data_IF_575010778810
#
_entry.id   IF_575010778810
#
_cell.length_a   1.000
_cell.length_b   1.000
_cell.length_c   1.000
_cell.angle_alpha   90.00
_cell.angle_beta   90.00
_cell.angle_gamma   90.00
#
_symmetry.space_group_name_H-M   'P 1'
#
loop_
_entity.id
_entity.type
_entity.pdbx_description
1 polymer ?
#
# COMPACT_ATOMS: atom_id res chain seq x y z
N UNK A 1 -17.61 11.11 -25.75
CA UNK A 1 -17.06 10.00 -24.98
C UNK A 1 -17.51 10.23 -23.47
N UNK A 2 -18.39 9.73 -22.59
CA UNK A 2 -19.22 9.95 -21.59
C UNK A 2 -18.24 8.86 -20.45
N UNK A 3 -18.14 9.64 -19.41
CA UNK A 3 -17.62 8.78 -18.43
C UNK A 3 -18.35 8.85 -16.80
N UNK A 4 -18.85 7.88 -16.48
CA UNK A 4 -20.01 7.74 -15.22
C UNK A 4 -18.91 7.08 -14.50
N UNK A 5 -18.77 8.12 -13.37
CA UNK A 5 -18.37 7.59 -11.85
C UNK A 5 -19.71 6.80 -10.83
N UNK A 6 -19.12 5.99 -10.50
CA UNK A 6 -20.24 5.34 -9.54
C UNK A 6 -19.64 4.64 -8.71
N UNK A 7 -19.70 4.65 -7.54
CA UNK A 7 -19.30 4.26 -5.68
C UNK A 7 -20.37 2.86 -5.50
N UNK A 8 -19.50 1.24 -5.89
CA UNK A 8 -20.14 0.53 -6.04
C UNK A 8 -19.55 -0.63 -4.43
N UNK A 9 -20.30 -1.13 -4.12
CA UNK A 9 -19.97 -2.28 -3.13
C UNK A 9 -18.87 -2.93 -3.35
N UNK A 10 -17.70 -3.47 -2.13
CA UNK A 10 -16.58 -4.16 -2.99
C UNK A 10 -17.32 -5.78 -3.32
N UNK A 11 -18.01 -5.87 -2.38
CA UNK A 11 -18.92 -7.75 -3.14
C UNK A 11 -19.40 -7.24 -4.35
N UNK A 12 -20.02 -6.61 -5.22
CA UNK A 12 -20.59 -6.07 -6.04
C UNK A 12 -19.44 -5.61 -7.22
N UNK A 13 -18.08 -5.19 -7.29
CA UNK A 13 -17.16 -5.03 -7.69
C UNK A 13 -16.92 -6.14 -9.09
N UNK A 14 -16.90 -7.27 -9.29
CA UNK A 14 -16.15 -7.96 -9.91
C UNK A 14 -17.86 -8.17 -10.65
N UNK A 15 -18.90 -8.64 -10.07
CA UNK A 15 -20.65 -8.53 -10.90
C UNK A 15 -20.44 -7.16 -12.18
N UNK A 16 -19.92 -6.06 -11.53
CA UNK A 16 -20.58 -5.01 -12.03
C UNK A 16 -19.15 -4.91 -13.45
N UNK A 17 -18.21 -5.67 -12.95
CA UNK A 17 -16.87 -4.84 -14.05
C UNK A 17 -17.42 -6.09 -15.27
N UNK A 18 -18.11 -7.16 -15.08
CA UNK A 18 -18.27 -8.16 -16.07
C UNK A 18 -19.32 -7.93 -16.63
N UNK A 19 -20.50 -7.52 -16.02
CA UNK A 19 -21.55 -6.76 -16.85
C UNK A 19 -21.52 -5.62 -17.71
N UNK A 20 -20.29 -4.64 -16.83
CA UNK A 20 -20.02 -3.56 -18.02
C UNK A 20 -19.31 -4.28 -19.25
N UNK A 21 -18.56 -4.93 -18.99
CA UNK A 21 -17.73 -5.32 -20.21
C UNK A 21 -18.54 -6.36 -21.14
N UNK A 22 -19.92 -6.90 -21.12
CA UNK A 22 -20.76 -7.81 -21.57
C UNK A 22 -21.51 -6.63 -22.34
N UNK A 23 -21.43 -5.26 -22.18
CA UNK A 23 -22.39 -4.32 -21.99
C UNK A 23 -21.39 -3.73 -23.62
N UNK A 24 -20.53 -3.76 -23.64
CA UNK A 24 -19.19 -3.51 -25.11
C UNK A 24 -18.82 -2.35 -24.10
N UNK A 25 -18.80 -1.86 -22.69
CA UNK A 25 -17.96 -0.68 -21.77
C UNK A 25 -16.96 -0.84 -21.24
N UNK A 26 -16.00 -0.03 -21.20
CA UNK A 26 -14.22 -0.37 -20.57
C UNK A 26 -14.64 0.40 -19.09
N UNK A 27 -14.09 -0.50 -17.98
CA UNK A 27 -13.21 0.20 -17.07
C UNK A 27 -12.24 0.64 -16.83
N UNK A 28 -12.03 1.99 -16.58
CA UNK A 28 -11.31 2.59 -17.30
C UNK A 28 -10.19 2.87 -15.53
N UNK A 29 -10.69 3.09 -14.76
CA UNK A 29 -10.60 3.20 -13.29
C UNK A 29 -11.02 2.29 -12.10
N UNK A 30 -10.31 1.60 -11.39
CA UNK A 30 -10.67 1.11 -10.04
C UNK A 30 -10.16 1.70 -8.86
N UNK A 31 -11.15 2.61 -7.85
CA UNK A 31 -10.03 3.28 -6.95
C UNK A 31 -10.16 2.53 -5.94
N UNK A 32 -8.98 1.23 -6.03
CA UNK A 32 -8.90 0.69 -4.73
C UNK A 32 -8.28 1.26 -3.50
N UNK A 33 -8.69 1.63 -2.78
CA UNK A 33 -8.70 2.97 -1.79
C UNK A 33 -7.90 1.86 -0.47
N UNK A 34 -7.91 0.85 -0.33
CA UNK A 34 -7.44 -0.44 0.46
C UNK A 34 -5.76 -0.75 -0.33
N UNK A 35 -5.79 -0.80 -1.71
CA UNK A 35 -4.08 -0.71 -2.13
C UNK A 35 -3.49 -0.03 -1.74
N UNK A 36 -3.91 1.37 -2.24
CA UNK A 36 -3.59 2.85 -1.81
C UNK A 36 -3.14 3.04 -0.34
N UNK A 37 -3.93 2.44 0.42
CA UNK A 37 -3.72 2.73 2.26
C UNK A 37 -2.27 1.91 2.14
N UNK A 38 -2.11 0.48 1.97
CA UNK A 38 -0.74 -0.33 1.99
C UNK A 38 0.09 -0.20 1.26
N UNK A 39 0.34 0.40 -0.03
CA UNK A 39 1.55 0.98 -0.30
C UNK A 39 2.08 2.15 0.10
N UNK A 40 0.87 3.08 0.64
CA UNK A 40 1.31 4.43 1.46
C UNK A 40 2.35 4.03 3.03
N UNK A 41 1.30 3.06 3.38
CA UNK A 41 2.05 2.19 4.96
C UNK A 41 3.76 1.67 4.70
N UNK A 42 3.60 0.84 3.58
CA UNK A 42 4.87 -0.13 3.00
C UNK A 42 5.59 1.10 3.00
N UNK A 43 5.50 2.36 2.23
CA UNK A 43 6.67 3.15 1.87
C UNK A 43 7.57 4.29 3.08
N UNK A 44 6.41 3.99 4.17
CA UNK A 44 6.22 4.81 5.32
C UNK A 44 7.48 4.18 6.15
N UNK A 45 7.00 2.81 6.47
CA UNK A 45 8.10 1.26 6.89
C UNK A 45 9.48 1.69 6.16
N UNK A 46 9.31 1.64 5.10
CA UNK A 46 10.17 1.59 4.65
C UNK A 46 11.61 3.01 4.70
N UNK A 47 10.73 4.40 4.46
CA UNK A 47 11.93 5.73 4.63
C UNK A 47 11.85 5.67 6.50
N UNK A 48 11.21 5.06 7.29
CA UNK A 48 11.22 4.96 8.66
C UNK A 48 12.67 3.79 8.67
N UNK A 49 12.79 2.93 8.34
CA UNK A 49 13.69 2.18 8.78
C UNK A 49 14.98 2.63 7.64
N UNK A 50 15.29 3.09 6.72
CA UNK A 50 16.25 3.67 5.80
C UNK A 50 16.52 4.79 6.72
N UNK A 51 15.77 6.01 7.89
CA UNK A 51 15.84 7.28 8.51
C UNK A 51 16.77 6.19 9.34
N UNK A 52 16.33 5.07 10.58
CA UNK A 52 16.73 4.72 11.26
C UNK A 52 18.22 3.96 11.20
N UNK A 53 18.65 3.47 9.87
CA UNK A 53 19.72 3.01 9.40
C UNK A 53 21.13 3.91 9.35
N UNK A 54 20.74 5.86 8.77
CA UNK A 54 21.73 6.33 8.23
C UNK A 54 21.70 7.14 9.85
N UNK A 55 20.55 7.50 10.84
CA UNK A 55 20.87 7.77 12.43
C UNK A 55 21.87 6.82 13.21
N UNK A 56 22.07 5.43 12.89
CA UNK A 56 23.24 4.74 13.46
C UNK A 56 24.17 4.21 12.69
N UNK A 57 24.56 4.87 11.49
CA UNK A 57 25.32 5.33 10.65
C UNK A 57 26.41 6.53 11.30
N UNK A 58 25.16 7.76 11.61
CA UNK A 58 25.70 8.98 11.68
C UNK A 58 25.93 8.91 12.87
N UNK A 59 26.25 7.85 14.12
CA UNK A 59 26.03 8.06 15.20
C UNK A 59 25.46 8.69 16.46
N UNK A 60 24.38 9.21 15.51
CA UNK A 60 22.74 9.16 16.57
C UNK A 60 21.65 8.94 17.10
N UNK A 61 22.16 7.21 16.91
CA UNK A 61 21.18 6.40 17.49
C UNK A 61 22.11 4.94 17.87
N UNK A 62 21.89 4.59 18.44
CA UNK A 62 22.59 3.03 19.25
C UNK A 62 22.23 2.33 18.21
N UNK A 63 23.32 1.06 17.39
CA UNK A 63 23.07 0.14 16.83
C UNK A 63 22.06 -1.25 17.44
N UNK A 64 21.92 -1.73 17.27
CA UNK A 64 21.67 -3.02 17.71
C UNK A 64 23.15 -3.99 17.82
N UNK A 65 23.27 -4.38 18.54
CA UNK A 65 24.20 -5.22 18.38
C UNK A 65 24.00 -7.22 18.12
N UNK A 66 25.03 -7.55 17.75
CA UNK A 66 24.18 -9.80 17.49
C UNK A 66 23.77 -9.87 18.94
N UNK A 67 24.57 -9.55 19.94
CA UNK A 67 24.12 -9.94 21.46
C UNK A 67 22.69 -9.28 21.58
N UNK A 68 22.57 -8.39 21.31
CA UNK A 68 21.12 -8.02 21.66
C UNK A 68 19.62 -8.16 21.34
N UNK A 69 20.36 -8.83 19.90
CA UNK A 69 18.86 -9.72 19.05
C UNK A 69 19.10 -11.64 19.74
N UNK A 70 20.12 -11.71 20.16
CA UNK A 70 19.94 -13.10 20.80
C UNK A 70 19.12 -13.23 21.87
N UNK A 71 19.69 -12.05 22.73
CA UNK A 71 19.04 -11.93 24.45
C UNK A 71 17.78 -11.85 24.96
N UNK A 72 16.58 -11.70 23.55
CA UNK A 72 15.74 -11.92 23.39
C UNK A 72 15.06 -10.45 25.02
N UNK A 73 14.98 -9.14 25.12
CA UNK A 73 14.27 -8.07 25.42
C UNK A 73 14.44 -7.77 24.37
#
# INVERSE_FOLDING_TARGET
MTTITIQVPGKAKNKLSAFVKELGGEVISVSSEREQAKKAKLLDEIRQGLKEAKEIHEGKAKGYSMSDLFDGK
#
